data_IF_794937259178
#
_entry.id   IF_794937259178
#
_cell.length_a   1.000
_cell.length_b   1.000
_cell.length_c   1.000
_cell.angle_alpha   90.00
_cell.angle_beta   90.00
_cell.angle_gamma   90.00
#
_symmetry.space_group_name_H-M   'P 1'
#
loop_
_entity.id
_entity.type
_entity.pdbx_description
1 polymer ?
#
# COMPACT_ATOMS: atom_id res chain seq x y z
N UNK A 1 8.72 4.92 -60.74
CA UNK A 1 9.70 5.48 -59.57
C UNK A 1 8.84 6.01 -58.91
N UNK A 2 7.42 6.86 -59.00
CA UNK A 2 7.22 7.48 -58.15
C UNK A 2 6.55 6.35 -57.19
N UNK A 3 5.65 5.69 -57.37
CA UNK A 3 5.07 4.49 -56.86
C UNK A 3 5.72 3.93 -55.82
N UNK A 4 7.00 3.60 -56.12
CA UNK A 4 8.34 2.89 -54.92
C UNK A 4 8.54 3.68 -54.02
N UNK A 5 8.37 5.28 -54.30
CA UNK A 5 9.32 6.20 -53.30
C UNK A 5 7.44 7.03 -52.46
N UNK A 6 6.47 6.56 -52.93
CA UNK A 6 5.02 6.78 -51.93
C UNK A 6 5.05 5.44 -51.34
N UNK A 7 5.59 4.19 -51.61
CA UNK A 7 5.28 3.17 -50.90
C UNK A 7 6.51 3.11 -49.73
N UNK A 8 7.71 3.54 -50.11
CA UNK A 8 8.91 3.99 -48.74
C UNK A 8 8.28 4.61 -47.89
N UNK A 9 7.85 6.40 -48.23
CA UNK A 9 7.17 7.00 -47.37
C UNK A 9 6.07 6.38 -46.35
N UNK A 10 5.16 6.04 -47.10
CA UNK A 10 3.97 5.46 -46.08
C UNK A 10 4.81 4.43 -45.36
N UNK A 11 5.02 3.72 -45.65
CA UNK A 11 6.60 2.86 -44.50
C UNK A 11 6.75 3.17 -43.37
N UNK A 12 7.96 4.25 -43.31
CA UNK A 12 8.30 5.34 -42.71
C UNK A 12 7.50 6.18 -41.73
N UNK A 13 5.93 6.70 -42.13
CA UNK A 13 5.17 6.80 -41.39
C UNK A 13 4.24 6.15 -40.69
N UNK A 14 3.93 4.94 -41.31
CA UNK A 14 3.48 3.76 -40.30
C UNK A 14 4.41 3.24 -39.07
N UNK A 15 6.17 3.30 -39.83
CA UNK A 15 6.67 2.99 -38.91
C UNK A 15 6.47 3.85 -37.57
N UNK A 16 6.92 5.27 -37.49
CA UNK A 16 6.75 6.29 -36.81
C UNK A 16 5.21 6.45 -35.73
N UNK A 17 4.54 6.09 -36.58
CA UNK A 17 3.16 6.12 -35.58
C UNK A 17 2.75 4.57 -34.92
N UNK A 18 3.77 3.54 -35.30
CA UNK A 18 3.74 2.26 -34.66
C UNK A 18 4.26 2.81 -33.39
N UNK A 19 5.62 3.24 -33.36
CA UNK A 19 6.74 3.71 -32.11
C UNK A 19 6.08 4.71 -31.23
N UNK A 20 5.02 5.81 -32.01
CA UNK A 20 4.25 6.28 -31.17
C UNK A 20 2.90 5.89 -30.40
N UNK A 21 2.34 4.88 -30.98
CA UNK A 21 1.52 3.81 -30.02
C UNK A 21 1.93 3.14 -29.25
N UNK A 22 2.67 2.65 -29.33
CA UNK A 22 3.70 1.84 -28.57
C UNK A 22 4.15 1.98 -27.05
N UNK A 23 4.59 2.88 -27.80
CA UNK A 23 5.14 4.39 -26.28
C UNK A 23 4.43 4.89 -25.27
N UNK A 24 2.71 4.96 -26.25
CA UNK A 24 1.28 5.52 -25.67
C UNK A 24 0.95 4.26 -24.92
N UNK A 25 0.93 3.49 -25.16
CA UNK A 25 0.57 2.40 -24.73
C UNK A 25 1.12 1.93 -23.05
N UNK A 26 2.54 1.84 -23.02
CA UNK A 26 3.73 1.47 -22.44
C UNK A 26 2.82 2.70 -21.03
N UNK A 27 3.38 4.03 -21.36
CA UNK A 27 2.76 4.77 -20.66
C UNK A 27 1.55 5.04 -19.86
N UNK A 28 0.42 4.38 -20.33
CA UNK A 28 -0.72 4.19 -19.55
C UNK A 28 -1.30 2.82 -19.09
N UNK A 29 -0.10 2.11 -19.29
CA UNK A 29 -0.23 0.92 -18.35
C UNK A 29 0.47 0.73 -16.60
N UNK A 30 1.46 1.72 -17.09
CA UNK A 30 2.47 2.54 -16.01
C UNK A 30 1.63 3.47 -15.06
N UNK A 31 0.82 4.21 -15.66
CA UNK A 31 0.16 5.38 -15.14
C UNK A 31 -1.20 4.96 -14.28
N UNK A 32 -1.73 3.65 -15.12
CA UNK A 32 -3.03 2.35 -14.49
C UNK A 32 -2.55 1.88 -13.16
N UNK A 33 -1.28 1.12 -13.40
CA UNK A 33 -0.83 0.27 -12.27
C UNK A 33 -0.52 1.54 -10.73
N UNK A 34 0.04 2.53 -10.98
CA UNK A 34 0.65 3.75 -10.09
C UNK A 34 -0.43 3.83 -9.11
N UNK A 35 -1.34 3.88 -10.23
CA UNK A 35 -3.05 4.84 -9.29
C UNK A 35 -3.37 3.94 -8.90
N UNK A 36 -3.53 2.42 -9.31
CA UNK A 36 -4.16 1.54 -8.40
C UNK A 36 -3.26 1.05 -6.96
N UNK A 37 -2.18 1.10 -7.49
CA UNK A 37 -1.27 0.97 -5.93
C UNK A 37 -0.92 2.11 -5.19
N UNK A 38 -1.42 3.39 -5.19
CA UNK A 38 -1.60 4.66 -4.60
C UNK A 38 -2.99 4.57 -4.14
N UNK A 39 -4.08 4.16 -4.44
CA UNK A 39 -5.07 3.87 -3.83
C UNK A 39 -5.01 2.43 -2.48
N UNK A 40 -4.28 1.49 -2.59
CA UNK A 40 -4.37 0.09 -2.49
C UNK A 40 -3.60 0.71 -0.89
N UNK A 41 -2.13 1.31 -0.61
CA UNK A 41 -1.68 1.88 0.04
C UNK A 41 -2.53 2.74 0.97
N UNK A 42 -3.45 3.83 0.02
CA UNK A 42 -4.68 5.09 0.94
C UNK A 42 -5.42 4.27 1.59
N UNK A 43 -5.91 3.10 1.14
CA UNK A 43 -6.88 2.45 1.77
C UNK A 43 -6.65 1.56 2.69
N UNK A 44 -5.54 1.07 2.61
CA UNK A 44 -5.14 0.03 3.85
C UNK A 44 -4.15 0.69 5.26
N UNK A 45 -3.67 2.58 5.00
CA UNK A 45 -3.08 3.06 5.70
C UNK A 45 -4.65 3.90 6.32
N UNK A 46 -5.09 4.13 5.63
CA UNK A 46 -6.91 4.78 6.20
C UNK A 46 -7.24 3.64 7.15
N UNK A 47 -7.99 2.71 6.79
CA UNK A 47 -8.16 1.75 7.58
C UNK A 47 -7.25 1.32 8.76
N UNK A 48 -6.05 1.09 8.45
CA UNK A 48 -5.35 0.70 9.93
C UNK A 48 -5.42 2.04 10.90
N UNK A 49 -5.13 3.26 10.39
CA UNK A 49 -6.06 4.58 10.75
C UNK A 49 -6.90 5.00 11.74
N UNK A 50 -8.15 4.50 11.30
CA UNK A 50 -9.30 4.38 11.71
C UNK A 50 -9.43 3.14 12.50
N UNK A 51 -9.12 1.93 12.93
CA UNK A 51 -8.77 1.38 13.72
C UNK A 51 -8.05 1.55 15.14
N UNK A 52 -6.68 1.89 14.87
CA UNK A 52 -6.29 2.56 15.45
C UNK A 52 -6.59 3.75 16.52
N UNK A 53 -7.29 4.38 15.79
CA UNK A 53 -8.09 5.79 17.16
C UNK A 53 -9.31 5.14 17.47
N UNK A 54 -9.69 4.12 17.28
CA UNK A 54 -10.61 3.32 17.89
C UNK A 54 -9.87 2.56 19.03
N UNK A 55 -8.57 2.27 18.91
CA UNK A 55 -7.80 1.51 20.17
C UNK A 55 -7.48 2.59 21.60
N UNK A 56 -7.41 1.90 22.34
CA UNK A 56 -7.09 2.37 23.49
C UNK A 56 -4.94 2.96 23.65
N UNK A 57 -4.99 4.08 23.80
CA UNK A 57 -3.69 4.19 24.33
C UNK A 57 -2.69 3.91 25.82
N UNK A 58 -2.62 2.70 25.60
CA UNK A 58 -2.51 2.66 27.47
C UNK A 58 -0.65 1.85 26.92
N UNK A 59 0.43 2.35 27.89
CA UNK A 59 1.24 1.64 28.04
C UNK A 59 0.80 0.23 28.20
N UNK A 60 1.18 -0.87 27.17
CA UNK A 60 1.41 -2.48 27.13
C UNK A 60 0.40 -3.02 26.33
N UNK A 61 -0.66 -2.38 26.13
CA UNK A 61 -1.46 -2.46 25.19
C UNK A 61 -1.26 -2.47 23.74
N UNK A 62 -0.62 -1.85 23.28
CA UNK A 62 -0.14 -1.66 22.22
C UNK A 62 0.93 -2.50 21.58
N UNK A 63 1.46 -3.19 21.24
CA UNK A 63 2.74 -3.94 20.73
C UNK A 63 2.88 -4.18 19.13
N UNK A 64 4.09 -3.00 19.22
CA UNK A 64 4.84 -3.27 18.31
C UNK A 64 6.35 -4.13 18.09
N UNK A 65 6.45 -5.30 16.70
CA UNK A 65 7.04 -6.01 17.22
C UNK A 65 8.08 -6.74 15.89
N UNK A 66 8.14 -7.86 15.36
CA UNK A 66 8.74 -8.07 13.99
C UNK A 66 9.97 -6.83 13.12
N UNK A 67 10.77 -6.36 14.13
CA UNK A 67 11.62 -5.15 13.94
C UNK A 67 10.51 -3.90 13.40
N UNK A 68 9.74 -3.16 13.74
CA UNK A 68 8.54 -2.61 13.67
C UNK A 68 7.42 -3.05 12.77
N UNK A 69 7.88 -4.11 11.77
CA UNK A 69 6.70 -4.36 10.67
C UNK A 69 5.22 -4.91 11.42
N UNK A 70 5.21 -5.42 12.37
CA UNK A 70 3.58 -5.97 12.97
C UNK A 70 3.22 -4.79 13.96
N UNK A 71 2.12 -4.42 13.73
CA UNK A 71 1.22 -4.23 15.23
C UNK A 71 0.30 -4.55 15.74
N UNK A 72 -0.19 -4.65 16.68
CA UNK A 72 -0.72 -5.56 17.99
C UNK A 72 -1.52 -4.29 18.80
N UNK A 73 -3.36 -4.24 18.48
CA UNK A 73 -3.85 -3.24 19.46
C UNK A 73 -5.22 -4.21 19.65
N UNK A 74 -5.76 -3.58 20.89
CA UNK A 74 -7.04 -3.86 21.41
C UNK A 74 -8.11 -2.75 20.71
N UNK A 75 -9.23 -3.43 20.15
CA UNK A 75 -10.31 -2.49 19.51
C UNK A 75 -11.36 -2.38 19.90
N UNK A 76 -12.23 -1.87 20.26
CA UNK A 76 -13.58 -1.48 20.81
C UNK A 76 -14.37 -0.92 19.66
N UNK A 77 -15.04 -2.06 19.40
CA UNK A 77 -15.75 -2.65 18.16
C UNK A 77 -17.45 -1.45 18.09
N UNK A 78 -17.92 -1.49 19.31
CA UNK A 78 -19.29 -0.89 19.53
C UNK A 78 -18.76 0.57 19.93
N UNK A 79 -17.81 1.08 20.58
CA UNK A 79 -17.76 2.03 21.59
C UNK A 79 -18.06 1.97 22.68
N UNK A 80 -18.80 0.82 23.29
CA UNK A 80 -19.08 1.06 24.91
C UNK A 80 -17.89 1.22 25.70
N UNK A 81 -16.60 0.90 25.39
CA UNK A 81 -15.54 1.35 26.28
C UNK A 81 -15.05 0.07 26.95
N UNK A 82 -15.60 -1.22 26.61
CA UNK A 82 -14.97 -2.02 26.60
C UNK A 82 -13.82 -3.22 25.02
N UNK A 83 -12.70 -3.60 25.56
CA UNK A 83 -11.95 -3.68 24.73
C UNK A 83 -11.88 -5.27 23.91
N UNK A 84 -12.98 -5.83 23.11
CA UNK A 84 -13.32 -7.33 23.07
C UNK A 84 -12.64 -7.97 21.94
N UNK A 85 -11.13 -7.18 21.30
CA UNK A 85 -10.96 -7.63 19.71
C UNK A 85 -10.12 -7.23 20.04
N UNK A 86 -8.38 -7.89 19.60
CA UNK A 86 -7.47 -7.67 19.45
C UNK A 86 -7.00 -7.95 17.84
N UNK A 87 -7.10 -6.55 17.31
CA UNK A 87 -6.43 -6.26 16.06
C UNK A 87 -4.86 -6.45 15.97
N UNK A 88 -4.67 -7.34 15.31
CA UNK A 88 -3.27 -7.15 14.24
C UNK A 88 -2.50 -6.87 13.34
N UNK A 89 -1.92 -6.23 12.52
CA UNK A 89 -1.24 -6.01 11.23
C UNK A 89 -0.08 -7.04 11.24
N UNK A 90 0.07 -6.76 9.90
CA UNK A 90 1.70 -7.77 9.81
C UNK A 90 1.87 -7.92 8.39
N UNK A 91 3.26 -8.11 8.01
CA UNK A 91 3.83 -8.46 6.75
C UNK A 91 4.27 -10.25 6.60
N UNK A 92 3.35 -10.52 5.61
CA UNK A 92 3.74 -11.92 5.47
C UNK A 92 4.56 -11.86 3.29
N UNK A 93 5.57 -11.94 3.20
CA UNK A 93 5.97 -11.76 2.38
C UNK A 93 6.24 -10.33 1.26
N UNK A 94 4.93 -10.47 0.27
CA UNK A 94 4.74 -8.90 0.28
C UNK A 94 3.54 -8.48 0.24
N UNK A 95 2.37 -9.39 1.18
CA UNK A 95 1.16 -8.96 1.56
C UNK A 95 0.65 -8.94 2.75
N UNK A 96 0.22 -7.33 3.06
CA UNK A 96 0.12 -6.54 4.42
C UNK A 96 -1.50 -7.09 4.45
N UNK A 97 -1.50 -8.23 5.62
CA UNK A 97 -2.44 -8.81 6.57
C UNK A 97 -3.00 -8.06 7.69
N UNK A 98 -4.65 -8.33 8.00
CA UNK A 98 -5.34 -8.10 9.16
C UNK A 98 -5.97 -9.41 9.88
N UNK A 99 -5.13 -9.52 11.36
CA UNK A 99 -5.88 -10.51 11.91
C UNK A 99 -6.68 -10.30 13.10
N UNK A 100 -7.36 -10.90 13.37
CA UNK A 100 -8.69 -10.66 14.61
C UNK A 100 -7.90 -11.77 15.86
N UNK A 101 -7.73 -11.47 17.05
CA UNK A 101 -7.68 -12.29 18.39
C UNK A 101 -6.44 -13.11 17.93
N UNK A 102 -5.42 -12.87 17.30
CA UNK A 102 -4.22 -13.30 17.14
C UNK A 102 -4.44 -15.11 16.02
N UNK A 103 -5.41 -14.92 15.85
CA UNK A 103 -5.94 -15.86 14.94
C UNK A 103 -5.18 -16.47 13.40
N UNK A 104 -3.93 -16.46 12.96
CA UNK A 104 -3.38 -16.56 11.50
C UNK A 104 -4.37 -18.33 11.45
N UNK A 105 -4.28 -17.99 10.27
CA UNK A 105 -3.37 -18.08 8.80
C UNK A 105 -4.41 -16.94 7.66
N UNK A 106 -5.41 -16.62 8.01
CA UNK A 106 -6.48 -16.29 6.71
C UNK A 106 -6.83 -14.32 6.83
N UNK A 107 -6.12 -13.94 7.81
CA UNK A 107 -6.21 -12.72 8.26
C UNK A 107 -6.58 -12.02 6.73
N UNK A 108 -7.34 -11.47 6.83
CA UNK A 108 -7.65 -10.34 5.51
C UNK A 108 -6.56 -9.38 4.45
N UNK A 109 -6.65 -9.94 3.53
CA UNK A 109 -5.55 -9.11 2.65
C UNK A 109 -6.19 -7.24 2.58
N UNK A 110 -5.18 -6.25 2.64
CA UNK A 110 -5.19 -5.17 2.80
C UNK A 110 -4.56 -5.00 1.49
N UNK A 111 -2.89 -4.87 1.48
CA UNK A 111 -2.67 -4.82 0.31
C UNK A 111 -1.74 -5.35 0.02
N UNK A 112 -1.48 -5.86 -1.44
CA UNK A 112 -0.47 -6.55 -2.09
C UNK A 112 0.90 -5.80 -2.93
N UNK A 113 2.01 -6.40 -2.95
CA UNK A 113 3.04 -6.16 -3.45
C UNK A 113 3.83 -4.80 -2.40
N UNK A 114 3.10 -5.14 -1.05
CA UNK A 114 4.07 -4.28 -0.21
C UNK A 114 5.00 -4.67 0.08
N UNK A 115 6.56 -3.48 -0.63
CA UNK A 115 7.82 -3.37 -0.67
C UNK A 115 8.10 -3.40 1.12
N UNK A 116 7.69 -2.01 1.54
CA UNK A 116 8.12 -2.31 2.92
C UNK A 116 7.10 -1.69 4.17
N UNK A 117 6.38 -1.98 5.49
CA UNK A 117 5.81 -1.02 6.10
C UNK A 117 6.66 -1.19 7.33
N UNK A 118 6.47 0.22 8.15
CA UNK A 118 6.54 0.81 9.80
C UNK A 118 5.94 0.92 10.41
N UNK A 119 5.91 0.88 11.98
CA UNK A 119 5.18 0.97 12.91
C UNK A 119 6.39 1.77 13.53
N UNK A 120 5.96 3.16 13.78
CA UNK A 120 6.73 3.29 15.01
C UNK A 120 6.10 4.41 15.91
N UNK A 121 6.82 4.12 17.48
CA UNK A 121 6.31 5.31 18.53
C UNK A 121 6.99 6.58 18.12
N UNK A 122 6.16 7.90 17.82
CA UNK A 122 7.17 9.23 18.47
C UNK A 122 6.64 9.75 19.82
N UNK A 123 6.04 9.38 20.25
CA UNK A 123 5.84 9.84 21.47
C UNK A 123 5.02 9.22 23.19
N UNK A 124 5.99 7.72 22.90
CA UNK A 124 5.65 7.16 23.71
C UNK A 124 4.46 6.13 22.83
N UNK A 125 3.17 5.95 23.53
CA UNK A 125 2.05 4.98 22.68
C UNK A 125 0.92 6.43 22.46
N UNK A 126 1.35 7.90 23.31
CA UNK A 126 0.45 8.61 22.11
C UNK A 126 0.45 9.09 20.91
N UNK A 127 1.70 8.69 20.13
CA UNK A 127 1.59 8.91 18.78
C UNK A 127 2.67 8.04 18.44
N UNK A 128 1.66 7.36 17.07
CA UNK A 128 2.14 6.07 15.96
C UNK A 128 2.22 6.58 14.85
N UNK A 129 3.58 6.47 14.17
CA UNK A 129 3.70 6.75 12.85
C UNK A 129 3.45 5.32 12.10
N UNK A 130 3.14 5.53 10.80
CA UNK A 130 2.93 4.78 9.98
C UNK A 130 3.75 4.92 8.72
N UNK A 131 4.31 4.19 8.23
CA UNK A 131 4.98 4.55 7.40
C UNK A 131 5.21 3.31 6.58
N UNK A 132 4.44 2.98 4.93
CA UNK A 132 4.38 1.88 4.19
C UNK A 132 4.84 2.38 2.60
N UNK A 133 5.06 1.67 2.21
CA UNK A 133 5.72 1.59 0.50
C UNK A 133 5.10 0.70 -0.52
N UNK A 134 4.39 0.59 -1.53
CA UNK A 134 4.23 -0.71 -2.49
C UNK A 134 5.40 -0.44 -3.79
N UNK A 135 5.41 -1.05 -4.45
CA UNK A 135 6.39 -1.46 -5.59
C UNK A 135 6.07 -2.40 -6.38
N UNK A 136 5.02 -1.90 -7.49
CA UNK A 136 4.94 -2.57 -8.85
C UNK A 136 5.68 -2.70 -9.92
N UNK A 137 6.10 -3.95 -10.20
CA UNK A 137 7.00 -3.95 -11.00
C UNK A 137 5.79 -3.84 -12.62
N UNK A 138 6.55 -2.66 -13.57
CA UNK A 138 5.47 -2.28 -14.61
C UNK A 138 6.16 -3.41 -15.63
N UNK A 139 5.30 -3.98 -16.50
CA UNK A 139 5.76 -5.29 -17.34
C UNK A 139 6.42 -4.55 -18.57
N UNK A 140 7.87 -4.51 -19.08
CA UNK A 140 8.15 -4.09 -20.05
C UNK A 140 9.29 -2.57 -19.85
N UNK A 141 9.01 -2.14 -18.68
CA UNK A 141 9.42 -0.87 -18.25
C UNK A 141 10.97 -1.38 -17.30
N UNK A 142 12.24 -0.88 -17.58
CA UNK A 142 13.30 -0.73 -15.98
C UNK A 142 12.91 -0.09 -14.73
N UNK A 143 11.68 0.11 -14.94
CA UNK A 143 11.64 1.08 -13.86
C UNK A 143 10.28 0.08 -12.90
N UNK A 144 10.72 0.58 -11.42
CA UNK A 144 9.28 0.33 -10.57
C UNK A 144 8.69 1.12 -9.58
N UNK A 145 7.58 1.23 -10.13
CA UNK A 145 6.70 2.46 -9.58
C UNK A 145 6.51 2.31 -7.86
N UNK A 146 7.07 3.17 -7.25
CA UNK A 146 7.34 2.83 -6.12
C UNK A 146 6.20 3.66 -5.64
N UNK A 147 5.26 3.27 -4.87
CA UNK A 147 4.13 4.82 -3.80
C UNK A 147 4.21 4.54 -1.83
N UNK A 148 4.96 5.64 -1.81
CA UNK A 148 5.32 5.70 -0.12
C UNK A 148 4.58 6.64 0.39
N UNK A 149 3.80 6.59 1.37
CA UNK A 149 2.70 6.66 2.44
C UNK A 149 3.29 6.79 3.52
N UNK A 150 3.42 8.13 4.09
CA UNK A 150 3.60 8.59 5.95
C UNK A 150 2.54 8.75 6.64
N UNK A 151 2.47 8.34 7.63
CA UNK A 151 1.14 9.29 8.84
C UNK A 151 1.43 9.09 9.62
N UNK A 152 0.99 9.90 10.78
CA UNK A 152 1.37 9.59 12.64
C UNK A 152 -0.18 9.89 12.79
N UNK A 153 -0.24 8.95 13.95
CA UNK A 153 -2.12 8.60 14.71
C UNK A 153 -2.03 8.84 16.19
N UNK A 154 -2.57 9.51 17.11
CA UNK A 154 -2.98 9.62 17.86
C UNK A 154 -3.94 8.75 18.25
N UNK A 155 -3.77 7.39 18.98
CA UNK A 155 -4.88 6.30 19.88
C UNK A 155 -5.72 7.52 20.96
N UNK A 156 -6.94 6.39 21.15
CA UNK A 156 -7.46 7.36 21.93
C UNK A 156 -6.91 7.38 23.55
N UNK A 157 -7.08 8.72 23.84
CA UNK A 157 -6.55 8.66 25.51
C UNK A 157 -7.92 9.10 26.56
N UNK A 158 -8.37 7.44 26.83
CA UNK A 158 -9.49 7.67 27.80
C UNK A 158 -9.18 6.90 29.28
#
# INVERSE_FOLDING_TARGET
>A
IELLLAVVIMAGVAGVFYLILSSGLDLWESGTAHSAADQEVRLAVERISRELRASKSSAGQITIGGGNTTIDFPLDNDNDGVYEVTVGYYLTGSELRRQENGNPPAGDLMASDVSSISFDTLKGFDLIGISMSVSRPVEGMKGVGAVSMRTAISPRNN
#
